data_IF_015771647476
#
_entry.id   IF_015771647476
#
_cell.length_a   1.000
_cell.length_b   1.000
_cell.length_c   1.000
_cell.angle_alpha   90.00
_cell.angle_beta   90.00
_cell.angle_gamma   90.00
#
_symmetry.space_group_name_H-M   'P 1'
#
loop_
_entity.id
_entity.type
_entity.pdbx_description
1 polymer ?
#
# COMPACT_ATOMS: atom_id res chain seq x y z
N UNK A 1 -18.76 3.58 18.99
CA UNK A 1 -20.04 3.50 17.95
C UNK A 1 -18.78 2.53 16.95
N UNK A 2 -19.10 1.38 17.05
CA UNK A 2 -18.61 0.69 16.23
C UNK A 2 -20.07 -0.12 14.72
N UNK A 3 -19.59 -0.04 13.61
CA UNK A 3 -20.76 -0.27 13.03
C UNK A 3 -19.90 -0.43 11.31
N UNK A 4 -19.94 -1.83 11.25
CA UNK A 4 -20.49 -2.33 9.79
C UNK A 4 -19.58 -1.57 8.54
N UNK A 5 -18.20 -2.35 8.18
CA UNK A 5 -18.06 -2.50 6.80
C UNK A 5 -18.10 -4.00 6.32
N UNK A 6 -19.76 -4.22 6.21
CA UNK A 6 -20.18 -5.57 5.40
C UNK A 6 -20.91 -4.78 3.89
N UNK A 7 -20.00 -4.05 2.87
CA UNK A 7 -19.95 -3.69 1.59
C UNK A 7 -19.70 -5.20 0.84
N UNK A 8 -20.97 -5.92 -0.27
CA UNK A 8 -21.18 -7.29 -0.59
C UNK A 8 -19.54 -6.91 -1.37
N UNK A 9 -18.95 -8.33 -1.45
CA UNK A 9 -18.59 -8.96 -2.36
C UNK A 9 -19.37 -9.17 -3.48
N UNK A 10 -19.01 -8.30 -4.61
CA UNK A 10 -20.05 -8.52 -5.91
C UNK A 10 -19.10 -9.98 -6.44
N UNK A 11 -19.94 -10.75 -6.74
CA UNK A 11 -18.66 -12.22 -7.15
C UNK A 11 -18.60 -12.23 -9.01
N UNK A 12 -17.39 -11.61 -8.81
CA UNK A 12 -16.97 -11.20 -10.37
C UNK A 12 -15.74 -11.94 -10.55
N UNK A 13 -15.42 -12.61 -11.58
CA UNK A 13 -15.02 -14.08 -11.87
C UNK A 13 -12.95 -13.40 -11.96
N UNK A 14 -12.88 -12.54 -12.46
CA UNK A 14 -11.51 -12.26 -12.27
C UNK A 14 -10.91 -10.73 -11.49
N UNK A 15 -10.71 -11.63 -10.12
CA UNK A 15 -10.15 -10.54 -9.56
C UNK A 15 -8.81 -9.87 -10.02
N UNK A 16 -8.37 -8.84 -10.44
CA UNK A 16 -7.58 -8.43 -11.23
C UNK A 16 -6.04 -8.77 -10.35
N UNK A 17 -4.72 -8.83 -11.29
CA UNK A 17 -3.65 -9.18 -10.62
C UNK A 17 -3.21 -7.96 -9.42
N UNK A 18 -3.68 -6.66 -9.93
CA UNK A 18 -3.70 -5.58 -8.79
C UNK A 18 -4.58 -5.82 -7.12
N UNK A 19 -5.44 -6.04 -7.29
CA UNK A 19 -6.25 -6.94 -6.36
C UNK A 19 -5.93 -7.90 -5.55
N UNK A 20 -4.99 -9.15 -5.98
CA UNK A 20 -4.17 -10.08 -5.52
C UNK A 20 -3.05 -9.15 -4.83
N UNK A 21 -2.78 -8.41 -5.63
CA UNK A 21 -0.96 -7.85 -5.20
C UNK A 21 -2.05 -7.27 -3.65
N UNK A 22 -2.61 -6.12 -4.11
CA UNK A 22 -2.89 -5.35 -2.94
C UNK A 22 -2.69 -6.26 -1.19
N UNK A 23 -3.87 -6.65 -1.43
CA UNK A 23 -4.54 -7.61 -0.30
C UNK A 23 -3.20 -8.59 0.26
N UNK A 24 -2.52 -9.21 -0.70
CA UNK A 24 -1.28 -9.69 -0.43
C UNK A 24 -0.04 -8.74 0.34
N UNK A 25 -0.41 -7.60 0.16
CA UNK A 25 0.65 -6.51 0.51
C UNK A 25 0.22 -5.74 1.52
N UNK A 26 -1.04 -5.88 2.13
CA UNK A 26 -1.41 -5.52 3.08
C UNK A 26 -1.27 -6.54 4.22
N UNK A 27 -1.72 -7.64 3.85
CA UNK A 27 -1.71 -8.70 4.70
C UNK A 27 0.00 -9.06 5.26
N UNK A 28 1.09 -8.88 4.41
CA UNK A 28 2.52 -8.91 4.55
C UNK A 28 2.62 -8.21 5.47
N UNK A 29 2.29 -6.63 5.22
CA UNK A 29 2.93 -5.75 6.05
C UNK A 29 2.42 -5.41 7.25
N UNK A 30 0.99 -5.60 7.49
CA UNK A 30 0.38 -6.09 9.04
C UNK A 30 1.05 -7.35 9.36
N UNK A 31 1.19 -8.48 9.14
CA UNK A 31 2.12 -9.52 9.55
C UNK A 31 3.51 -8.93 10.38
N UNK A 32 4.18 -8.54 9.42
CA UNK A 32 5.36 -7.74 9.46
C UNK A 32 5.66 -6.59 10.57
N UNK A 33 5.20 -5.91 10.95
CA UNK A 33 4.80 -4.59 11.19
C UNK A 33 4.52 -4.35 12.50
N UNK A 34 4.85 -3.61 13.76
CA UNK A 34 4.21 -3.50 14.98
C UNK A 34 3.50 -2.70 14.98
N UNK A 35 1.85 -3.16 14.99
CA UNK A 35 0.70 -2.10 15.56
C UNK A 35 0.71 -1.13 16.67
N UNK A 36 0.55 -0.15 16.55
CA UNK A 36 0.39 1.03 17.67
C UNK A 36 -0.56 0.87 18.54
N UNK A 37 -0.94 1.18 20.21
CA UNK A 37 -1.69 1.16 20.65
C UNK A 37 -2.17 2.53 21.24
N UNK A 38 -1.58 3.51 20.74
CA UNK A 38 -2.03 4.92 20.45
C UNK A 38 -1.80 5.00 19.20
N UNK A 39 -2.86 5.79 18.19
CA UNK A 39 -2.63 6.12 17.14
C UNK A 39 -1.92 7.43 16.72
N UNK A 40 -0.74 7.18 15.73
CA UNK A 40 0.48 7.98 15.23
C UNK A 40 0.11 9.02 14.22
N UNK A 41 0.85 9.98 14.75
CA UNK A 41 0.25 11.25 14.16
C UNK A 41 0.33 11.19 12.47
N UNK A 42 -0.13 11.39 11.48
CA UNK A 42 -0.49 11.21 9.83
C UNK A 42 0.78 11.59 9.48
N UNK A 43 0.84 11.30 8.42
CA UNK A 43 2.49 11.38 7.69
C UNK A 43 3.94 11.01 8.92
N UNK A 44 3.89 11.15 9.95
CA UNK A 44 5.23 10.67 10.80
C UNK A 44 5.14 8.89 10.75
N UNK A 45 5.15 8.72 10.09
CA UNK A 45 5.75 6.94 9.85
C UNK A 45 6.63 6.76 9.36
N UNK A 46 7.48 5.99 10.12
CA UNK A 46 9.37 5.63 9.89
C UNK A 46 9.38 4.47 8.66
N UNK A 47 10.19 4.09 8.07
CA UNK A 47 10.27 2.56 7.04
C UNK A 47 11.67 2.33 7.68
N UNK A 48 11.34 0.73 7.87
CA UNK A 48 12.59 -0.03 8.58
C UNK A 48 13.84 -0.47 7.00
N UNK A 49 14.80 0.25 7.48
CA UNK A 49 16.28 -0.08 6.70
C UNK A 49 16.25 -1.21 6.73
N UNK A 50 16.41 -2.04 5.68
CA UNK A 50 16.95 -3.26 5.51
C UNK A 50 17.79 -3.53 4.32
N UNK A 51 19.08 -4.06 4.40
CA UNK A 51 19.92 -4.23 3.39
C UNK A 51 20.48 -3.01 2.37
N UNK A 52 20.34 -1.91 2.70
CA UNK A 52 20.74 -1.07 1.40
C UNK A 52 20.08 -0.22 1.10
N UNK A 53 18.22 -0.65 1.22
CA UNK A 53 16.94 -0.26 0.24
C UNK A 53 16.84 1.55 0.90
N UNK A 54 17.55 1.93 1.90
CA UNK A 54 17.63 3.60 2.47
C UNK A 54 16.95 4.37 1.60
N UNK A 55 17.51 4.20 0.11
CA UNK A 55 17.42 4.70 -1.02
C UNK A 55 15.62 4.94 -1.56
N UNK A 56 15.36 3.24 -1.40
CA UNK A 56 14.06 3.30 -1.66
C UNK A 56 12.61 3.94 -0.53
N UNK A 57 13.24 4.02 0.94
CA UNK A 57 12.91 4.82 1.73
C UNK A 57 12.94 6.31 1.20
N UNK A 58 13.49 7.11 0.84
CA UNK A 58 13.85 8.50 0.59
C UNK A 58 12.73 8.98 -0.45
N UNK A 59 12.66 7.85 -1.42
CA UNK A 59 11.72 8.07 -2.77
C UNK A 59 10.63 7.92 -2.12
N UNK A 60 10.00 7.03 -1.44
CA UNK A 60 8.48 6.47 -0.86
C UNK A 60 7.97 8.09 0.12
N UNK A 61 8.81 8.16 1.01
CA UNK A 61 8.64 9.11 1.97
C UNK A 61 8.26 10.40 1.23
N UNK A 62 9.36 10.69 0.06
CA UNK A 62 8.85 11.72 -0.51
C UNK A 62 8.60 11.89 -1.65
N UNK A 63 7.53 10.47 -2.11
CA UNK A 63 6.27 10.42 -2.62
C UNK A 63 4.72 10.57 -1.71
N UNK A 64 5.00 9.89 -0.64
CA UNK A 64 4.16 10.25 0.14
C UNK A 64 3.63 11.65 0.83
N UNK A 65 4.93 12.71 0.84
CA UNK A 65 4.76 13.62 1.42
C UNK A 65 4.36 14.85 -0.09
N UNK A 66 4.01 14.29 -1.32
CA UNK A 66 3.74 14.93 -2.28
C UNK A 66 1.70 14.78 -2.65
N UNK A 67 1.32 15.93 -2.25
CA UNK A 67 -0.58 15.87 -1.88
C UNK A 67 -1.07 15.46 -2.55
N UNK A 68 -0.83 15.41 -4.00
CA UNK A 68 -1.67 15.12 -5.06
C UNK A 68 -1.35 13.24 -5.27
N UNK A 69 0.27 13.33 -5.04
CA UNK A 69 0.78 11.74 -5.11
C UNK A 69 -0.15 10.88 -4.37
N UNK A 70 0.00 10.92 -2.63
CA UNK A 70 -0.42 10.50 -1.85
C UNK A 70 -1.98 10.57 -1.88
N UNK A 71 -2.95 11.35 -2.25
CA UNK A 71 -4.39 11.28 -2.59
C UNK A 71 -4.54 10.00 -3.93
N UNK A 72 -3.66 10.41 -5.06
CA UNK A 72 -3.61 9.42 -5.98
C UNK A 72 -3.47 7.91 -6.06
N UNK A 73 -2.59 7.98 -5.04
CA UNK A 73 -1.96 6.24 -5.08
C UNK A 73 -2.85 5.50 -3.81
N UNK A 74 -3.99 6.06 -3.39
CA UNK A 74 -4.58 5.66 -2.46
C UNK A 74 -5.49 4.46 -3.44
N UNK A 75 -5.99 3.62 -2.89
CA UNK A 75 -6.67 2.46 -3.85
C UNK A 75 -7.96 2.77 -4.59
N UNK A 76 -8.92 4.11 -3.72
CA UNK A 76 -10.19 4.47 -4.28
C UNK A 76 -10.09 4.81 -5.27
N UNK A 77 -8.71 5.92 -5.69
CA UNK A 77 -8.56 6.75 -6.41
C UNK A 77 -7.43 6.22 -7.89
N UNK A 78 -6.63 5.07 -7.29
CA UNK A 78 -5.93 4.69 -8.46
C UNK A 78 -6.66 3.71 -9.21
N UNK A 79 -7.30 2.26 -8.49
CA UNK A 79 -7.91 1.36 -9.02
C UNK A 79 -8.75 1.84 -10.36
N UNK A 80 -9.46 2.69 -10.48
CA UNK A 80 -9.96 2.65 -12.13
C UNK A 80 -9.28 3.08 -13.32
N UNK A 81 -7.86 3.63 -12.61
CA UNK A 81 -6.96 3.67 -14.04
C UNK A 81 -6.07 2.59 -14.17
N UNK A 82 -6.16 2.05 -13.57
CA UNK A 82 -5.30 0.67 -13.33
C UNK A 82 -5.08 -0.05 -15.07
N UNK A 83 -4.45 -0.08 -15.19
CA UNK A 83 -3.80 -0.60 -17.11
C UNK A 83 -3.45 -1.93 -17.28
N UNK A 84 -4.34 -3.24 -16.84
CA UNK A 84 -3.62 -4.30 -17.05
C UNK A 84 -3.09 -4.82 -18.10
N UNK A 85 -3.68 -4.20 -19.57
CA UNK A 85 -3.51 -4.55 -20.70
C UNK A 85 -2.36 -3.79 -21.47
N UNK A 86 -1.65 -3.19 -20.91
CA UNK A 86 -0.54 -2.24 -21.12
C UNK A 86 0.91 -3.27 -21.60
N UNK A 87 1.37 -3.91 -22.93
CA UNK A 87 2.56 -4.88 -22.47
C UNK A 87 4.10 -4.20 -21.82
N UNK A 88 4.01 -2.89 -21.87
CA UNK A 88 5.52 -2.06 -21.14
C UNK A 88 4.79 -1.80 -19.95
N UNK A 89 3.51 -1.91 -18.78
CA UNK A 89 3.16 -2.11 -17.50
C UNK A 89 3.61 -3.01 -16.79
N UNK A 90 3.39 -3.40 -15.65
CA UNK A 90 3.64 -4.25 -14.76
C UNK A 90 1.85 -4.80 -14.19
N UNK A 91 1.39 -5.33 -15.37
CA UNK A 91 0.19 -5.85 -15.28
C UNK A 91 -1.04 -5.08 -14.01
N UNK A 92 -0.43 -4.34 -13.64
CA UNK A 92 -0.91 -3.60 -12.17
C UNK A 92 -0.15 -3.90 -10.62
N UNK A 93 0.61 -4.80 -10.72
CA UNK A 93 1.81 -5.48 -9.71
C UNK A 93 2.02 -4.14 -9.21
N UNK A 94 2.83 -3.57 -9.39
CA UNK A 94 3.21 -2.10 -8.95
C UNK A 94 2.62 -1.34 -8.03
N UNK A 95 1.17 -0.60 -9.01
CA UNK A 95 0.49 0.23 -8.32
C UNK A 95 -0.28 -0.40 -7.12
N UNK A 96 -0.63 -1.55 -7.35
CA UNK A 96 -1.20 -2.17 -6.41
C UNK A 96 -0.38 -2.50 -5.09
N UNK A 97 0.77 -2.97 -5.15
CA UNK A 97 1.76 -2.35 -3.43
C UNK A 97 2.39 -0.93 -3.34
N UNK A 98 2.49 0.43 -4.30
CA UNK A 98 2.22 1.59 -3.81
C UNK A 98 0.93 1.59 -3.73
N UNK A 99 -0.16 1.42 -3.61
CA UNK A 99 -1.18 1.80 -3.43
C UNK A 99 -1.57 0.86 -1.57
N UNK A 100 -1.42 -0.57 -1.82
CA UNK A 100 -1.34 -0.96 -0.05
C UNK A 100 -0.33 -0.08 0.53
N UNK A 101 0.64 0.17 -0.08
CA UNK A 101 1.61 1.35 1.28
C UNK A 101 0.88 2.39 1.60
N UNK A 102 0.68 2.89 0.47
CA UNK A 102 0.01 4.68 0.69
C UNK A 102 -1.69 4.35 1.97
N UNK A 103 -2.08 3.57 1.53
CA UNK A 103 -3.45 2.93 2.57
C UNK A 103 -2.57 2.75 3.90
N UNK A 104 -1.49 2.04 4.15
CA UNK A 104 -0.71 1.53 5.33
C UNK A 104 -0.43 2.93 6.38
N UNK A 105 0.46 3.47 5.66
CA UNK A 105 1.40 4.19 5.40
C UNK A 105 0.31 6.09 6.17
N UNK A 106 -0.96 5.75 5.92
CA UNK A 106 -1.72 6.97 6.05
C UNK A 106 -2.60 6.31 7.60
N UNK A 107 -2.68 5.08 7.53
CA UNK A 107 -3.75 4.44 8.90
C UNK A 107 -3.40 4.72 9.68
N UNK A 108 -2.35 5.48 10.34
CA UNK A 108 -2.12 6.15 11.55
C UNK A 108 -1.46 4.95 12.29
N UNK A 109 -1.44 3.59 11.93
CA UNK A 109 -1.57 2.03 13.04
C UNK A 109 -0.04 1.62 13.14
N UNK A 110 0.50 2.51 12.52
CA UNK A 110 2.20 1.91 12.51
C UNK A 110 2.99 3.25 12.70
N UNK A 111 3.95 3.33 13.58
CA UNK A 111 4.83 3.93 13.81
C UNK A 111 6.43 3.71 12.95
N UNK A 112 6.63 2.36 12.07
CA UNK A 112 7.09 1.76 11.72
C UNK A 112 6.55 1.17 10.82
N UNK A 113 6.93 0.74 9.78
CA UNK A 113 6.57 0.01 8.45
C UNK A 113 7.89 -0.85 7.73
N UNK A 114 7.68 -1.81 8.12
CA UNK A 114 8.27 -2.89 7.56
C UNK A 114 8.19 -3.48 5.66
N UNK A 115 9.18 -3.07 4.98
CA UNK A 115 8.65 -3.14 3.30
C UNK A 115 9.46 -4.02 3.17
N UNK A 116 9.98 -5.00 3.28
CA UNK A 116 10.50 -6.52 2.65
C UNK A 116 9.77 -6.89 1.68
N UNK A 117 8.57 -7.14 1.84
CA UNK A 117 7.88 -7.41 0.62
C UNK A 117 7.15 -6.32 -0.65
N UNK A 118 7.13 -5.30 -0.27
CA UNK A 118 7.43 -4.83 -1.50
C UNK A 118 8.68 -4.86 -2.43
N UNK A 119 9.51 -4.56 -1.76
CA UNK A 119 11.08 -4.80 -2.45
C UNK A 119 10.98 -5.89 -3.27
N UNK A 120 10.72 -7.36 -3.24
CA UNK A 120 10.12 -8.69 -3.48
C UNK A 120 9.36 -8.53 -4.39
N UNK A 121 8.91 -7.83 -5.16
CA UNK A 121 7.78 -8.13 -6.15
C UNK A 121 8.38 -8.82 -7.52
N UNK A 122 7.62 -10.34 -6.87
CA UNK A 122 7.82 -10.96 -8.74
C UNK A 122 6.89 -11.25 -9.60
#
# INVERSE_FOLDING_TARGET
>A
MSSEYVGGIQNNPRVSKFDKVYDQYIHDIQGNSDCESKKVEPGKTGLTNKANNCYVNCVLQSLMHSPKFSLLLSTKSLRPYVNTSNNRGTDGVITGGLSAFSNIYWSRNYSIINMESILVTV
#
